data_IF_840291027346
#
_entry.id   IF_840291027346
#
_cell.length_a   1.000
_cell.length_b   1.000
_cell.length_c   1.000
_cell.angle_alpha   90.00
_cell.angle_beta   90.00
_cell.angle_gamma   90.00
#
_symmetry.space_group_name_H-M   'P 1'
#
loop_
_entity.id
_entity.type
_entity.pdbx_description
1 polymer ?
#
# COMPACT_ATOMS: atom_id res chain seq x y z
N UNK A 1 -36.59 12.53 36.89
CA UNK A 1 -35.65 13.28 36.69
C UNK A 1 -34.69 12.77 36.14
N UNK A 2 -33.97 13.65 35.41
CA UNK A 2 -32.73 13.16 34.42
C UNK A 2 -31.68 12.38 35.20
N UNK A 3 -31.32 11.96 34.40
CA UNK A 3 -30.03 10.49 34.60
C UNK A 3 -29.00 10.59 33.58
N UNK A 4 -27.80 10.30 33.99
CA UNK A 4 -26.32 9.67 33.59
C UNK A 4 -27.30 8.57 32.72
N UNK A 5 -26.39 9.29 31.02
CA UNK A 5 -27.09 8.37 30.15
C UNK A 5 -28.82 7.99 29.36
N UNK A 6 -29.78 8.95 30.32
CA UNK A 6 -30.68 9.37 29.52
C UNK A 6 -30.97 9.65 27.79
N UNK A 7 -31.24 9.46 27.62
CA UNK A 7 -31.48 9.97 25.87
C UNK A 7 -32.74 11.12 25.60
N UNK A 8 -32.41 12.44 25.38
CA UNK A 8 -33.44 13.27 25.11
C UNK A 8 -33.59 13.36 24.29
N UNK A 9 -35.22 13.91 24.23
CA UNK A 9 -35.47 15.19 22.63
C UNK A 9 -35.69 16.53 22.96
N UNK A 10 -35.94 17.36 21.98
CA UNK A 10 -36.06 18.79 22.50
C UNK A 10 -37.51 19.00 22.57
N UNK A 11 -38.22 19.71 24.04
CA UNK A 11 -39.25 20.02 23.69
C UNK A 11 -39.81 21.17 22.70
N UNK A 12 -40.99 21.91 22.42
CA UNK A 12 -41.73 22.94 21.52
C UNK A 12 -40.49 24.33 21.62
N UNK A 13 -40.27 24.28 23.04
CA UNK A 13 -39.42 25.48 23.91
C UNK A 13 -38.14 25.34 23.19
N UNK A 14 -37.91 24.44 23.56
CA UNK A 14 -36.25 23.85 23.27
C UNK A 14 -36.12 24.19 21.55
N UNK A 15 -36.64 23.38 20.39
CA UNK A 15 -36.28 24.19 19.46
C UNK A 15 -36.63 25.06 18.78
N UNK A 16 -37.49 25.93 19.48
CA UNK A 16 -37.38 27.56 19.43
C UNK A 16 -36.20 28.02 19.33
N UNK A 17 -35.54 27.70 20.99
CA UNK A 17 -34.59 28.28 21.56
C UNK A 17 -33.05 27.91 20.89
N UNK A 18 -33.28 26.81 20.02
CA UNK A 18 -32.04 26.19 19.69
C UNK A 18 -32.08 26.29 18.38
N UNK A 19 -33.14 26.48 17.53
CA UNK A 19 -33.14 26.80 16.03
C UNK A 19 -31.76 26.42 15.13
N UNK A 20 -31.47 27.84 15.27
CA UNK A 20 -29.68 28.26 15.05
C UNK A 20 -29.18 26.95 15.05
N UNK A 21 -28.82 26.03 16.19
CA UNK A 21 -27.62 25.09 16.70
C UNK A 21 -28.31 24.06 15.97
N UNK A 22 -29.27 23.42 16.33
CA UNK A 22 -29.59 22.02 16.48
C UNK A 22 -30.96 22.02 15.61
N UNK A 23 -30.92 20.56 14.84
CA UNK A 23 -32.72 20.01 14.37
C UNK A 23 -33.04 19.61 15.36
N UNK A 24 -34.67 19.80 14.96
CA UNK A 24 -35.57 18.90 15.88
C UNK A 24 -35.93 17.73 16.25
N UNK A 25 -35.33 16.87 15.26
CA UNK A 25 -34.92 15.60 15.12
C UNK A 25 -34.04 14.94 15.86
N UNK A 26 -33.06 16.30 16.47
CA UNK A 26 -31.44 15.64 17.18
C UNK A 26 -32.01 14.63 18.37
N UNK A 27 -31.04 13.62 18.38
CA UNK A 27 -31.40 13.35 19.83
C UNK A 27 -29.96 13.37 21.07
N UNK A 28 -30.48 13.81 21.97
CA UNK A 28 -29.48 14.09 23.01
C UNK A 28 -29.11 12.96 23.83
N UNK A 29 -28.06 12.97 24.97
CA UNK A 29 -27.73 12.62 25.94
C UNK A 29 -27.47 13.35 27.05
N UNK A 30 -27.90 12.84 28.14
CA UNK A 30 -27.33 13.35 29.54
C UNK A 30 -26.08 12.59 30.02
N UNK A 31 -25.21 13.34 29.60
CA UNK A 31 -23.60 12.92 29.15
C UNK A 31 -23.10 12.68 31.42
N UNK A 32 -23.53 13.57 31.99
CA UNK A 32 -23.38 14.00 33.82
C UNK A 32 -24.54 14.65 34.18
N UNK A 33 -24.43 14.31 35.81
CA UNK A 33 -25.29 15.16 36.24
C UNK A 33 -24.23 15.58 36.91
N UNK A 34 -23.93 16.43 37.15
CA UNK A 34 -22.96 17.39 38.39
C UNK A 34 -23.49 18.36 39.67
N UNK A 35 -23.45 18.08 40.73
CA UNK A 35 -23.63 18.73 42.09
C UNK A 35 -23.01 19.87 42.29
N UNK A 36 -23.32 20.53 42.45
CA UNK A 36 -22.50 22.01 42.58
C UNK A 36 -22.33 21.96 44.46
N UNK A 37 -21.82 21.67 45.30
CA UNK A 37 -21.62 21.45 47.06
C UNK A 37 -22.31 22.76 47.63
N UNK A 38 -21.53 23.61 46.77
CA UNK A 38 -21.68 25.03 47.67
C UNK A 38 -22.96 25.94 47.50
N UNK A 39 -23.96 25.56 46.59
CA UNK A 39 -25.22 26.41 46.07
C UNK A 39 -26.03 25.41 45.57
N UNK A 40 -26.25 24.24 46.12
CA UNK A 40 -27.35 23.18 46.15
C UNK A 40 -27.67 23.37 44.32
N UNK A 41 -26.66 23.68 43.41
CA UNK A 41 -26.88 23.65 42.32
C UNK A 41 -26.82 22.20 41.46
N UNK A 42 -28.16 21.67 40.69
CA UNK A 42 -27.60 21.00 40.00
C UNK A 42 -27.73 21.04 38.07
N UNK A 43 -26.80 20.84 37.75
CA UNK A 43 -25.91 21.01 35.91
C UNK A 43 -26.36 19.82 35.51
N UNK A 44 -27.05 19.73 34.68
CA UNK A 44 -27.30 18.53 33.45
C UNK A 44 -26.25 18.95 32.61
N UNK A 45 -25.36 18.25 31.66
CA UNK A 45 -24.32 17.94 30.91
C UNK A 45 -25.13 17.27 29.63
N UNK A 46 -25.81 18.07 28.48
CA UNK A 46 -26.08 17.65 27.98
C UNK A 46 -25.52 17.75 26.29
N UNK A 47 -25.48 16.39 25.43
CA UNK A 47 -24.40 16.42 24.58
C UNK A 47 -25.52 16.20 23.10
N UNK A 48 -25.38 16.76 21.79
CA UNK A 48 -26.14 16.11 20.93
C UNK A 48 -25.32 14.74 20.33
N UNK A 49 -26.43 13.71 20.16
CA UNK A 49 -25.52 12.68 20.04
C UNK A 49 -25.64 12.50 18.42
N UNK A 50 -26.80 13.03 17.49
CA UNK A 50 -27.20 13.14 16.20
C UNK A 50 -25.73 14.55 15.57
N UNK A 51 -25.62 15.07 16.13
CA UNK A 51 -24.19 16.01 15.92
C UNK A 51 -23.14 15.65 15.97
N UNK A 52 -23.05 14.52 17.03
CA UNK A 52 -21.52 14.20 17.05
C UNK A 52 -21.39 12.68 16.21
N UNK A 53 -22.66 11.88 15.58
CA UNK A 53 -22.26 11.37 14.53
C UNK A 53 -21.97 11.89 13.00
N UNK A 54 -22.89 13.04 13.07
CA UNK A 54 -22.50 13.39 11.53
C UNK A 54 -21.27 14.25 11.37
N UNK A 55 -20.51 15.04 12.53
CA UNK A 55 -19.40 16.38 12.60
C UNK A 55 -18.08 14.76 12.87
N UNK A 56 -17.25 14.90 12.05
CA UNK A 56 -15.91 14.81 12.35
C UNK A 56 -15.59 14.72 13.37
N UNK A 57 -16.13 16.14 14.18
CA UNK A 57 -15.47 16.87 15.32
C UNK A 57 -16.38 17.08 16.75
N UNK A 58 -16.09 16.41 17.73
CA UNK A 58 -17.33 16.85 18.72
C UNK A 58 -17.54 17.94 19.14
N UNK A 59 -18.67 18.67 19.16
CA UNK A 59 -19.08 19.63 19.57
C UNK A 59 -18.93 19.83 21.17
N UNK A 60 -19.13 21.27 21.79
CA UNK A 60 -18.73 21.87 22.77
C UNK A 60 -20.27 21.16 23.80
N UNK A 61 -20.38 19.96 24.63
CA UNK A 61 -21.81 19.61 25.13
C UNK A 61 -22.30 21.13 25.80
N UNK A 62 -23.73 20.96 26.26
CA UNK A 62 -24.15 21.91 26.85
C UNK A 62 -24.53 21.54 28.66
N UNK A 63 -24.06 22.71 29.31
CA UNK A 63 -24.29 22.88 30.96
C UNK A 63 -25.67 23.35 31.08
N UNK A 64 -26.67 23.18 31.87
CA UNK A 64 -27.96 23.69 32.27
C UNK A 64 -28.16 23.25 33.55
N UNK A 65 -28.70 24.28 34.09
CA UNK A 65 -29.36 24.06 35.48
C UNK A 65 -30.75 22.67 35.35
N UNK A 66 -31.42 22.75 36.30
CA UNK A 66 -32.46 21.74 36.30
C UNK A 66 -33.74 22.77 35.85
N UNK A 67 -33.86 24.06 36.16
CA UNK A 67 -35.47 24.58 35.35
C UNK A 67 -35.13 24.23 33.93
N UNK A 68 -34.37 25.51 33.25
CA UNK A 68 -34.01 25.35 32.09
C UNK A 68 -33.24 23.88 31.47
N UNK A 69 -33.39 22.53 32.29
CA UNK A 69 -32.80 21.29 31.30
C UNK A 69 -34.30 20.89 31.02
N UNK A 70 -35.30 20.51 32.13
CA UNK A 70 -36.73 20.18 31.84
C UNK A 70 -37.37 20.69 31.30
N UNK A 71 -37.09 22.48 30.84
CA UNK A 71 -38.07 23.28 30.12
C UNK A 71 -38.01 22.69 28.53
N UNK A 72 -36.51 23.20 28.18
CA UNK A 72 -36.25 22.62 26.59
C UNK A 72 -35.76 21.38 26.60
N UNK A 73 -35.92 19.95 26.80
CA UNK A 73 -35.86 18.73 26.99
C UNK A 73 -36.42 17.96 27.80
N UNK A 74 -37.05 16.91 27.02
CA UNK A 74 -37.68 15.78 27.79
C UNK A 74 -37.17 14.06 27.21
N UNK A 75 -37.68 13.45 27.65
CA UNK A 75 -37.20 11.68 27.76
C UNK A 75 -37.74 11.51 26.08
N UNK A 76 -36.58 10.75 25.60
CA UNK A 76 -37.17 9.96 24.39
C UNK A 76 -37.46 8.64 25.09
N UNK A 77 -38.77 8.08 24.74
CA UNK A 77 -39.64 7.40 25.05
C UNK A 77 -39.65 6.29 24.01
N UNK A 78 -39.47 4.86 24.12
CA UNK A 78 -40.25 3.74 22.86
C UNK A 78 -41.64 4.13 23.06
N UNK A 79 -41.90 3.10 22.12
CA UNK A 79 -43.54 2.53 21.61
C UNK A 79 -44.39 2.12 22.62
N UNK A 80 -43.82 2.27 23.73
CA UNK A 80 -44.46 1.81 25.14
C UNK A 80 -44.31 2.59 26.60
N UNK A 81 -43.87 3.45 25.68
CA UNK A 81 -43.76 5.13 26.88
C UNK A 81 -42.49 4.79 27.77
N UNK A 82 -41.76 3.84 27.31
CA UNK A 82 -40.62 3.69 29.10
C UNK A 82 -39.35 4.50 28.00
N UNK A 83 -38.89 5.47 29.17
CA UNK A 83 -37.47 5.95 28.95
C UNK A 83 -36.02 5.65 28.09
N UNK A 84 -35.82 6.00 27.40
CA UNK A 84 -34.48 5.05 26.34
C UNK A 84 -33.53 5.83 27.41
N UNK A 85 -32.05 4.85 27.04
CA UNK A 85 -30.98 5.36 27.77
C UNK A 85 -29.92 4.45 26.65
N UNK A 86 -28.84 5.60 26.66
CA UNK A 86 -27.61 5.23 26.04
C UNK A 86 -26.74 4.42 26.48
N UNK A 87 -26.88 2.94 25.34
CA UNK A 87 -25.62 2.10 25.65
C UNK A 87 -24.31 2.37 24.51
N UNK A 88 -23.54 2.44 25.47
CA UNK A 88 -21.91 2.83 24.88
C UNK A 88 -21.43 1.10 24.30
N UNK A 89 -21.06 1.18 22.84
CA UNK A 89 -20.19 0.52 21.97
C UNK A 89 -19.37 -0.77 22.51
N UNK A 90 -19.48 -1.94 22.34
CA UNK A 90 -18.85 -2.86 23.29
C UNK A 90 -17.13 -2.60 23.47
N UNK A 91 -16.78 -2.07 21.73
CA UNK A 91 -15.25 -1.74 22.20
C UNK A 91 -14.79 -0.56 22.99
N UNK A 92 -15.68 0.00 23.74
CA UNK A 92 -15.45 1.23 24.28
C UNK A 92 -15.33 0.58 25.92
N UNK A 93 -15.87 -0.73 25.99
CA UNK A 93 -15.95 -1.41 27.73
C UNK A 93 -14.40 -2.54 27.59
N UNK A 94 -13.70 -2.51 26.90
CA UNK A 94 -12.33 -3.19 26.69
C UNK A 94 -11.53 -2.87 27.88
N UNK A 95 -10.92 -3.52 29.13
CA UNK A 95 -10.44 -3.50 29.89
C UNK A 95 -9.00 -3.12 29.29
N UNK A 96 -8.06 -2.61 30.04
CA UNK A 96 -6.59 -2.21 30.04
C UNK A 96 -5.81 -3.04 29.23
N UNK A 97 -5.58 -4.35 29.60
CA UNK A 97 -5.29 -5.82 29.53
C UNK A 97 -5.19 -6.02 28.41
N UNK A 98 -6.76 -6.41 27.81
CA UNK A 98 -7.52 -6.23 26.70
C UNK A 98 -7.42 -5.47 25.07
N UNK A 99 -7.03 -4.36 25.78
CA UNK A 99 -6.96 -3.26 24.70
C UNK A 99 -5.15 -3.08 24.75
N UNK A 100 -4.18 -3.62 25.71
CA UNK A 100 -2.74 -3.80 25.26
C UNK A 100 -2.23 -4.97 24.35
N UNK A 101 -3.51 -5.84 24.36
CA UNK A 101 -3.10 -7.33 24.17
C UNK A 101 -3.69 -6.88 22.35
N UNK A 102 -4.67 -6.77 21.84
CA UNK A 102 -5.34 -6.46 20.45
C UNK A 102 -4.85 -5.44 19.99
N UNK A 103 -5.28 -4.30 20.86
CA UNK A 103 -5.11 -3.04 20.09
C UNK A 103 -4.14 -1.71 21.05
N UNK A 104 -2.75 -2.26 20.63
CA UNK A 104 -2.01 -1.27 21.55
C UNK A 104 -1.59 0.03 20.88
N UNK A 105 -2.10 0.38 20.05
CA UNK A 105 -1.83 1.77 18.69
C UNK A 105 -2.71 2.27 19.61
N UNK A 106 -3.96 1.65 20.14
CA UNK A 106 -5.32 2.59 20.17
C UNK A 106 -5.37 3.26 21.66
N UNK A 107 -4.35 2.00 22.55
CA UNK A 107 -4.05 2.35 24.24
C UNK A 107 -3.38 3.54 24.28
N UNK A 108 -2.07 3.50 23.59
CA UNK A 108 -0.86 4.83 23.74
C UNK A 108 -1.88 6.18 23.14
N UNK A 109 -2.81 5.95 22.01
CA UNK A 109 -2.91 7.48 21.65
C UNK A 109 -4.27 7.28 22.63
N UNK A 110 -5.01 6.93 23.56
CA UNK A 110 -6.20 6.89 24.65
C UNK A 110 -5.21 7.69 25.66
N UNK A 111 -3.79 6.93 26.23
CA UNK A 111 -3.24 7.55 27.09
C UNK A 111 -2.47 8.87 26.63
N UNK A 112 -2.15 8.74 25.54
CA UNK A 112 -1.69 10.94 25.27
C UNK A 112 -2.55 11.52 25.46
N UNK A 113 -4.11 10.99 25.04
CA UNK A 113 -4.91 12.20 25.00
C UNK A 113 -5.45 12.47 26.23
N UNK A 114 -5.58 11.33 26.65
CA UNK A 114 -5.69 11.36 28.59
C UNK A 114 -4.76 12.28 29.28
N UNK A 115 -3.45 12.50 29.00
CA UNK A 115 -2.33 13.00 29.53
C UNK A 115 -2.35 14.45 28.93
N UNK A 116 -2.86 14.89 27.66
CA UNK A 116 -3.38 16.28 27.44
C UNK A 116 -4.46 16.92 28.39
N UNK A 117 -5.35 16.39 28.88
CA UNK A 117 -6.39 16.71 29.09
C UNK A 117 -6.54 16.44 31.20
N UNK A 118 -5.17 16.21 31.46
CA UNK A 118 -5.12 15.70 32.92
C UNK A 118 -5.67 16.95 33.71
N UNK A 119 -5.20 18.33 33.68
CA UNK A 119 -5.79 19.10 34.51
C UNK A 119 -7.25 19.78 34.38
N UNK A 120 -8.24 19.40 33.33
CA UNK A 120 -9.33 19.82 33.39
C UNK A 120 -10.41 18.51 33.46
N UNK A 121 -9.97 17.87 34.62
CA UNK A 121 -11.13 16.41 34.23
C UNK A 121 -11.61 16.46 35.51
N UNK A 122 -11.75 17.63 36.70
CA UNK A 122 -12.82 17.32 37.91
C UNK A 122 -13.71 18.21 37.39
N UNK A 123 -14.91 17.65 38.16
CA UNK A 123 -16.30 18.25 37.87
C UNK A 123 -16.20 19.42 37.71
N UNK A 124 -15.74 20.59 38.95
CA UNK A 124 -15.62 21.82 38.90
C UNK A 124 -14.63 22.46 37.37
N UNK A 125 -13.58 21.81 37.11
CA UNK A 125 -13.04 22.00 36.00
C UNK A 125 -14.41 22.36 34.72
N UNK A 126 -14.21 21.10 34.41
CA UNK A 126 -15.25 20.91 33.30
C UNK A 126 -16.95 21.74 33.39
N UNK A 127 -17.07 21.95 34.73
CA UNK A 127 -18.41 23.38 34.83
C UNK A 127 -17.95 24.33 34.43
N UNK A 128 -16.51 25.25 34.68
CA UNK A 128 -15.72 26.33 34.17
C UNK A 128 -15.91 25.91 32.54
N UNK A 129 -14.68 24.58 32.47
CA UNK A 129 -14.98 24.95 30.83
C UNK A 129 -16.07 25.16 30.21
N UNK A 130 -17.65 24.43 30.72
CA UNK A 130 -18.49 24.81 29.81
C UNK A 130 -19.29 25.80 29.94
N UNK A 131 -19.02 26.61 30.63
CA UNK A 131 -19.88 28.32 31.03
C UNK A 131 -18.72 29.08 30.26
N UNK A 132 -17.75 28.48 29.46
CA UNK A 132 -16.62 29.63 28.94
C UNK A 132 -15.05 30.13 29.41
N UNK A 133 -15.22 29.67 31.17
CA UNK A 133 -14.15 30.36 31.97
C UNK A 133 -12.79 29.48 32.34
N UNK A 134 -12.60 28.76 31.39
CA UNK A 134 -11.61 28.21 31.50
C UNK A 134 -10.53 28.24 29.95
N UNK A 135 -11.13 29.22 29.34
CA UNK A 135 -10.35 30.00 28.04
C UNK A 135 -8.73 30.26 28.03
N UNK A 136 -8.49 31.03 28.76
CA UNK A 136 -7.05 31.49 29.21
C UNK A 136 -6.16 30.30 30.00
N UNK A 137 -7.13 29.24 30.60
CA UNK A 137 -6.01 28.26 31.28
C UNK A 137 -5.60 27.31 30.21
N UNK A 138 -6.32 26.86 28.96
CA UNK A 138 -6.49 25.94 28.03
C UNK A 138 -5.40 26.22 27.44
N UNK A 139 -5.25 27.33 26.92
CA UNK A 139 -4.38 28.47 26.20
C UNK A 139 -2.84 28.23 26.68
N UNK A 140 -3.20 28.47 27.94
CA UNK A 140 -1.35 28.60 28.72
C UNK A 140 -1.04 27.12 29.04
N UNK A 141 -1.82 26.17 29.28
CA UNK A 141 -1.39 24.38 29.62
C UNK A 141 -0.91 24.27 27.41
N UNK A 142 -1.56 24.40 26.95
CA UNK A 142 -1.24 24.33 25.36
C UNK A 142 0.10 24.78 24.96
N UNK A 143 -0.11 26.38 25.63
CA UNK A 143 1.95 26.63 25.09
C UNK A 143 2.84 26.25 25.96
N UNK A 144 2.34 25.62 27.25
CA UNK A 144 3.28 24.62 28.20
C UNK A 144 3.73 23.44 27.51
N UNK A 145 2.92 22.77 27.01
CA UNK A 145 2.73 21.60 26.55
C UNK A 145 3.39 21.40 25.00
N UNK A 146 3.73 22.79 23.91
CA UNK A 146 3.99 22.96 22.92
C UNK A 146 3.06 22.47 21.99
N UNK A 147 1.70 22.38 22.11
CA UNK A 147 0.07 21.74 21.35
C UNK A 147 -0.56 22.85 21.06
N UNK A 148 -1.27 22.89 19.78
CA UNK A 148 -2.50 23.69 19.63
C UNK A 148 -3.53 23.49 20.50
N UNK A 149 -4.23 24.42 21.26
CA UNK A 149 -5.55 24.03 22.17
C UNK A 149 -6.16 23.24 21.31
N UNK A 150 -6.68 23.15 20.04
CA UNK A 150 -7.65 22.02 19.74
C UNK A 150 -7.27 20.64 20.15
N UNK A 151 -5.36 20.30 20.12
CA UNK A 151 -5.42 19.02 20.69
C UNK A 151 -6.15 18.59 22.05
N UNK A 152 -6.24 19.75 22.96
CA UNK A 152 -6.92 19.65 24.35
C UNK A 152 -8.33 19.69 24.12
N UNK A 153 -9.01 21.00 23.71
CA UNK A 153 -10.13 20.85 23.82
C UNK A 153 -11.37 19.60 22.99
N UNK A 154 -10.69 19.06 21.90
CA UNK A 154 -11.00 17.87 21.47
C UNK A 154 -11.32 16.56 22.42
N UNK A 155 -10.43 16.26 22.96
CA UNK A 155 -10.12 15.21 23.31
C UNK A 155 -11.08 15.23 24.70
N UNK A 156 -11.26 16.35 25.03
CA UNK A 156 -12.32 16.99 26.58
C UNK A 156 -13.84 16.90 26.03
N UNK A 157 -13.86 17.28 24.96
CA UNK A 157 -15.18 17.36 24.18
C UNK A 157 -15.68 16.19 24.19
N UNK A 158 -15.05 14.86 23.69
CA UNK A 158 -15.08 13.26 23.75
C UNK A 158 -15.49 13.26 24.83
N UNK A 159 -14.49 13.51 25.79
CA UNK A 159 -14.48 12.63 27.02
C UNK A 159 -15.77 13.09 28.35
N UNK A 160 -15.73 14.53 27.92
CA UNK A 160 -17.24 14.87 28.06
C UNK A 160 -18.84 14.33 27.71
N UNK A 161 -18.48 14.40 26.15
CA UNK A 161 -19.77 14.06 25.21
C UNK A 161 -20.16 12.43 25.80
N UNK A 162 -19.01 11.09 25.99
CA UNK A 162 -19.26 10.02 26.04
C UNK A 162 -19.09 9.71 27.79
N UNK A 163 -19.87 10.76 28.82
CA UNK A 163 -19.77 10.14 29.97
C UNK A 163 -18.87 9.92 30.86
N UNK A 164 -17.85 11.02 30.61
CA UNK A 164 -16.65 10.96 31.61
C UNK A 164 -16.12 9.39 31.66
N UNK A 165 -15.58 8.89 31.13
CA UNK A 165 -14.97 7.42 30.76
C UNK A 165 -13.37 7.89 30.32
N UNK A 166 -12.49 7.11 30.87
CA UNK A 166 -11.30 7.52 30.06
C UNK A 166 -11.45 6.74 28.76
N UNK A 167 -12.01 5.43 28.33
CA UNK A 167 -12.13 4.75 27.32
C UNK A 167 -12.83 5.56 26.03
N UNK A 168 -13.68 6.61 26.67
CA UNK A 168 -14.24 7.86 25.30
C UNK A 168 -12.97 8.39 24.18
N UNK A 169 -12.08 8.66 24.79
CA UNK A 169 -10.99 8.85 23.86
C UNK A 169 -10.65 8.03 22.67
N UNK A 170 -10.98 6.14 22.76
CA UNK A 170 -10.37 5.55 21.90
C UNK A 170 -10.92 5.70 20.58
N UNK A 171 -10.07 5.79 19.45
CA UNK A 171 -10.29 5.85 18.34
C UNK A 171 -11.40 4.76 17.68
N UNK A 172 -12.57 4.72 18.13
CA UNK A 172 -13.64 3.62 18.11
C UNK A 172 -13.70 3.77 16.13
N UNK A 173 -14.06 4.83 15.68
CA UNK A 173 -14.65 5.09 14.63
C UNK A 173 -13.39 4.54 13.22
N UNK A 174 -12.02 4.28 13.80
CA UNK A 174 -10.91 4.13 12.96
C UNK A 174 -11.16 2.27 12.73
N UNK A 175 -12.14 1.69 13.74
CA UNK A 175 -12.44 -0.09 13.68
C UNK A 175 -13.36 0.26 12.23
N UNK A 176 -14.29 1.32 12.29
CA UNK A 176 -15.30 0.52 11.00
C UNK A 176 -14.34 1.65 10.24
N UNK A 177 -13.14 1.85 10.08
CA UNK A 177 -12.04 2.34 8.51
C UNK A 177 -10.96 1.52 8.60
N UNK A 178 -11.45 0.69 7.49
CA UNK A 178 -10.67 -0.34 7.08
C UNK A 178 -10.28 -1.90 7.31
N UNK A 179 -11.84 -2.29 6.91
CA UNK A 179 -12.01 -3.62 6.84
C UNK A 179 -11.17 -4.54 6.34
N UNK A 180 -10.80 -5.83 7.43
CA UNK A 180 -10.76 -6.86 6.31
C UNK A 180 -11.25 -7.07 5.89
N UNK A 181 -11.14 -7.12 4.61
CA UNK A 181 -11.79 -8.13 3.45
C UNK A 181 -11.90 -7.40 2.11
N UNK A 182 -11.96 -8.12 0.76
CA UNK A 182 -11.89 -7.94 -0.25
C UNK A 182 -13.30 -7.03 -0.48
N UNK A 183 -13.40 -6.33 -0.74
CA UNK A 183 -14.96 -5.59 -1.59
C UNK A 183 -14.68 -6.43 -2.57
N UNK A 184 -16.08 -7.51 -2.49
CA UNK A 184 -16.48 -8.55 -3.70
C UNK A 184 -17.41 -7.38 -4.40
N UNK A 185 -18.00 -7.19 -5.63
CA UNK A 185 -19.45 -6.94 -6.16
C UNK A 185 -19.12 -4.86 -6.16
N UNK A 186 -18.63 -4.20 -5.36
CA UNK A 186 -18.93 -2.88 -5.30
C UNK A 186 -18.38 -2.11 -6.80
N UNK A 187 -19.56 -1.37 -7.32
CA UNK A 187 -18.66 -0.62 -8.22
C UNK A 187 -17.96 0.88 -7.41
N UNK A 188 -16.54 1.07 -8.44
CA UNK A 188 -15.67 1.61 -7.42
C UNK A 188 -16.12 2.72 -6.80
N UNK A 189 -15.64 3.28 -5.85
CA UNK A 189 -15.78 4.27 -5.19
C UNK A 189 -14.65 5.35 -5.03
N UNK A 190 -15.00 6.20 -5.89
CA UNK A 190 -14.34 7.03 -6.07
C UNK A 190 -15.12 8.26 -7.23
N UNK A 191 -14.43 9.37 -7.19
CA UNK A 191 -15.09 10.62 -7.95
C UNK A 191 -15.39 9.90 -9.92
N UNK A 192 -16.80 9.12 -10.45
CA UNK A 192 -16.97 8.76 -12.16
C UNK A 192 -16.09 10.54 -12.81
N UNK A 193 -15.46 10.25 -13.30
CA UNK A 193 -15.12 11.14 -14.47
C UNK A 193 -16.00 11.63 -14.66
N UNK A 194 -16.71 12.78 -14.36
CA UNK A 194 -18.00 13.65 -14.82
C UNK A 194 -17.73 13.52 -16.64
N UNK A 195 -16.96 13.80 -17.05
CA UNK A 195 -17.18 14.52 -18.29
C UNK A 195 -16.53 13.37 -19.51
N UNK A 196 -16.10 12.69 -19.48
CA UNK A 196 -15.57 11.18 -20.13
C UNK A 196 -16.05 9.99 -19.64
N UNK A 197 -17.01 9.01 -20.01
CA UNK A 197 -17.35 8.08 -19.74
C UNK A 197 -16.86 7.03 -19.87
N UNK A 198 -16.00 6.87 -21.42
CA UNK A 198 -15.55 5.99 -21.88
C UNK A 198 -13.45 5.64 -20.99
N UNK A 199 -13.48 6.53 -19.79
CA UNK A 199 -12.17 6.32 -19.02
C UNK A 199 -13.17 5.63 -17.81
N UNK A 200 -14.28 5.33 -17.80
CA UNK A 200 -14.76 4.33 -16.45
C UNK A 200 -14.14 2.96 -16.39
N UNK A 201 -13.52 3.21 -15.64
CA UNK A 201 -13.08 1.51 -15.30
C UNK A 201 -13.65 0.70 -14.16
N UNK A 202 -13.63 -0.68 -13.93
CA UNK A 202 -14.35 -1.40 -13.22
C UNK A 202 -13.07 -1.94 -11.76
N UNK A 203 -13.72 -2.00 -10.71
CA UNK A 203 -13.06 -2.43 -9.91
C UNK A 203 -12.50 -4.03 -9.88
N UNK A 204 -11.24 -4.04 -9.31
CA UNK A 204 -10.29 -5.31 -9.86
C UNK A 204 -10.75 -6.31 -8.99
N UNK A 205 -10.90 -7.50 -9.54
CA UNK A 205 -11.72 -8.81 -8.82
C UNK A 205 -10.62 -9.60 -8.66
N UNK A 206 -10.92 -10.47 -7.34
CA UNK A 206 -9.65 -11.17 -7.06
C UNK A 206 -8.65 -12.41 -8.40
N UNK A 207 -10.09 -12.77 -8.71
CA UNK A 207 -9.87 -13.44 -9.85
C UNK A 207 -8.86 -12.89 -10.86
N UNK A 208 -8.99 -11.57 -11.11
CA UNK A 208 -7.95 -10.69 -12.27
C UNK A 208 -6.18 -11.04 -11.63
N UNK A 209 -6.21 -10.90 -10.52
CA UNK A 209 -4.65 -11.39 -10.36
C UNK A 209 -4.63 -13.06 -10.87
N UNK A 210 -5.04 -14.25 -10.83
CA UNK A 210 -4.82 -15.40 -11.42
C UNK A 210 -5.13 -14.69 -13.00
N UNK A 211 -6.09 -14.43 -13.56
CA UNK A 211 -6.07 -14.10 -14.88
C UNK A 211 -4.68 -13.33 -15.27
N UNK A 212 -3.93 -12.44 -14.58
CA UNK A 212 -2.99 -11.67 -14.95
C UNK A 212 -1.60 -12.80 -14.99
N UNK A 213 -1.45 -13.79 -13.66
CA UNK A 213 -0.62 -14.39 -13.94
C UNK A 213 -0.72 -15.30 -14.98
N UNK A 214 -1.75 -16.04 -15.21
CA UNK A 214 -2.65 -17.06 -16.36
C UNK A 214 -1.61 -16.45 -17.85
N UNK A 215 -2.04 -15.08 -17.88
CA UNK A 215 -1.69 -14.41 -19.37
C UNK A 215 -0.05 -14.28 -19.55
N UNK A 216 0.48 -13.77 -18.19
CA UNK A 216 1.88 -13.68 -18.13
C UNK A 216 2.23 -14.88 -18.60
N UNK A 217 2.67 -15.64 -17.68
CA UNK A 217 3.18 -17.07 -18.25
C UNK A 217 2.70 -18.02 -19.41
N UNK A 218 1.75 -17.75 -19.78
CA UNK A 218 1.38 -17.83 -21.36
C UNK A 218 2.51 -17.39 -22.29
N UNK A 219 2.25 -16.05 -21.80
CA UNK A 219 2.96 -15.07 -22.94
C UNK A 219 4.52 -14.42 -23.11
N UNK A 220 5.32 -15.10 -21.91
CA UNK A 220 6.66 -14.82 -21.59
C UNK A 220 7.39 -15.68 -21.52
N UNK A 221 7.29 -17.21 -22.01
CA UNK A 221 7.28 -18.37 -22.59
C UNK A 221 8.12 -18.22 -23.57
N UNK A 222 9.49 -17.85 -23.89
CA UNK A 222 9.98 -18.20 -25.11
C UNK A 222 10.02 -16.66 -26.08
N UNK A 223 10.62 -16.00 -26.07
CA UNK A 223 11.00 -14.57 -26.65
C UNK A 223 12.36 -14.61 -27.24
N UNK A 224 12.75 -15.74 -28.51
CA UNK A 224 14.01 -15.72 -29.47
C UNK A 224 14.19 -13.85 -29.33
N UNK A 225 13.11 -13.24 -29.67
CA UNK A 225 13.76 -12.27 -30.11
C UNK A 225 13.30 -10.45 -29.82
N UNK A 226 12.06 -11.15 -28.49
CA UNK A 226 11.12 -9.68 -28.00
C UNK A 226 11.50 -9.46 -26.37
N UNK A 227 11.30 -8.21 -26.30
CA UNK A 227 11.13 -7.60 -25.04
C UNK A 227 9.73 -8.10 -24.26
N UNK A 228 10.10 -8.26 -22.79
CA UNK A 228 9.05 -8.47 -22.47
C UNK A 228 8.08 -7.14 -22.35
N UNK A 229 7.36 -6.43 -22.85
CA UNK A 229 6.49 -5.28 -22.85
C UNK A 229 4.79 -5.73 -21.59
N UNK A 230 4.96 -5.00 -20.91
CA UNK A 230 4.24 -4.96 -19.92
C UNK A 230 2.93 -4.45 -20.29
N UNK A 231 3.17 -3.10 -21.43
CA UNK A 231 2.17 -2.54 -21.99
C UNK A 231 1.51 -3.82 -23.30
N UNK A 232 2.25 -4.56 -23.59
CA UNK A 232 1.31 -5.19 -24.53
C UNK A 232 0.66 -6.72 -23.98
N UNK A 233 1.07 -6.66 -22.47
CA UNK A 233 0.66 -7.88 -21.84
C UNK A 233 -0.78 -6.69 -21.08
N UNK A 234 -1.12 -5.75 -20.93
CA UNK A 234 -2.37 -4.84 -20.53
C UNK A 234 -3.11 -5.26 -21.48
N UNK A 235 -2.67 -4.93 -22.86
CA UNK A 235 -3.76 -4.90 -24.43
C UNK A 235 -4.09 -6.51 -24.54
N UNK A 236 -2.82 -7.12 -24.38
CA UNK A 236 -3.52 -9.19 -24.56
C UNK A 236 -4.89 -8.99 -23.26
N UNK A 237 -5.03 -8.71 -22.04
CA UNK A 237 -5.91 -8.72 -20.94
C UNK A 237 -6.99 -8.09 -21.47
N UNK A 238 -7.44 -7.01 -21.95
CA UNK A 238 -8.23 -6.06 -22.48
C UNK A 238 -9.15 -7.21 -23.32
N UNK A 239 -8.35 -7.84 -24.61
CA UNK A 239 -8.86 -8.15 -25.43
C UNK A 239 -9.29 -9.59 -24.70
N UNK A 240 -8.96 -10.07 -24.14
CA UNK A 240 -9.50 -11.69 -23.61
C UNK A 240 -10.20 -11.78 -22.89
N UNK A 241 -10.17 -10.63 -21.81
CA UNK A 241 -11.07 -10.37 -20.66
C UNK A 241 -12.06 -9.15 -20.22
N UNK A 242 -12.25 -8.36 -21.50
CA UNK A 242 -12.76 -7.13 -21.48
C UNK A 242 -13.29 -7.07 -22.69
N UNK A 243 -13.57 -7.62 -23.56
CA UNK A 243 -13.79 -7.50 -25.21
C UNK A 243 -15.20 -8.83 -25.58
N UNK A 244 -15.47 -8.24 -26.42
CA UNK A 244 -16.33 -9.26 -26.98
C UNK A 244 -16.38 -8.97 -28.52
N UNK A 245 -17.01 -10.47 -29.00
CA UNK A 245 -16.71 -10.34 -30.27
C UNK A 245 -18.05 -9.49 -31.02
N UNK A 246 -17.56 -8.51 -32.25
CA UNK A 246 -18.97 -7.75 -33.27
C UNK A 246 -18.95 -8.16 -34.05
N UNK A 247 -20.27 -8.50 -35.10
CA UNK A 247 -19.82 -8.68 -36.48
C UNK A 247 -20.28 -7.31 -37.10
N UNK A 248 -19.58 -6.84 -37.66
CA UNK A 248 -20.01 -5.76 -38.89
C UNK A 248 -19.44 -6.15 -40.08
N UNK A 249 -20.61 -4.96 -40.86
CA UNK A 249 -20.49 -5.69 -42.14
C UNK A 249 -19.52 -4.45 -43.06
N UNK A 250 -18.66 -5.33 -43.35
CA UNK A 250 -18.01 -3.68 -44.56
C UNK A 250 -18.43 -4.04 -45.99
N UNK A 251 -19.12 -3.36 -46.84
CA UNK A 251 -19.81 -4.11 -47.85
C UNK A 251 -20.65 -5.45 -48.08
N UNK A 252 -20.18 -6.07 -48.84
CA UNK A 252 -20.40 -7.32 -49.12
C UNK A 252 -20.11 -8.52 -48.37
N UNK A 253 -18.81 -8.19 -47.57
CA UNK A 253 -18.15 -8.87 -46.59
C UNK A 253 -18.45 -8.98 -45.00
N UNK A 254 -18.51 -9.96 -44.55
CA UNK A 254 -19.26 -10.17 -42.64
C UNK A 254 -17.46 -9.87 -42.24
N UNK A 255 -16.98 -9.28 -41.10
CA UNK A 255 -15.61 -9.11 -40.53
C UNK A 255 -16.56 -9.19 -39.16
N UNK A 256 -15.49 -9.96 -38.15
CA UNK A 256 -15.57 -10.02 -36.92
C UNK A 256 -14.67 -8.79 -36.07
N UNK A 257 -14.77 -8.07 -35.39
CA UNK A 257 -14.37 -7.09 -34.80
C UNK A 257 -14.39 -7.42 -33.40
N UNK A 258 -13.06 -7.00 -32.81
CA UNK A 258 -12.90 -7.45 -31.39
C UNK A 258 -13.37 -5.70 -30.53
N UNK A 259 -14.68 -5.41 -29.92
CA UNK A 259 -14.48 -4.35 -29.66
C UNK A 259 -14.86 -4.74 -27.75
N UNK A 260 -14.05 -3.21 -27.01
CA UNK A 260 -13.95 -3.40 -25.31
C UNK A 260 -14.94 -3.19 -24.97
N UNK A 261 -15.65 -4.12 -24.58
CA UNK A 261 -16.64 -3.57 -23.07
C UNK A 261 -16.05 -2.56 -22.23
N UNK A 262 -16.30 -1.20 -22.19
CA UNK A 262 -16.12 -0.42 -21.19
C UNK A 262 -16.59 -0.70 -19.73
N UNK A 263 -17.71 -1.76 -19.71
CA UNK A 263 -18.30 -1.98 -18.01
C UNK A 263 -16.88 -2.82 -17.19
N UNK A 264 -16.33 -3.66 -18.03
CA UNK A 264 -14.94 -4.78 -18.21
C UNK A 264 -13.87 -4.50 -17.55
N UNK A 265 -13.49 -3.36 -18.70
CA UNK A 265 -12.38 -2.51 -18.54
C UNK A 265 -11.65 -1.67 -17.11
N UNK A 266 -10.26 -2.15 -17.51
CA UNK A 266 -9.43 -1.82 -16.63
C UNK A 266 -8.27 -1.41 -16.86
N UNK A 267 -7.49 0.06 -16.06
CA UNK A 267 -6.93 0.90 -16.38
C UNK A 267 -5.56 0.30 -16.40
N UNK A 268 -4.63 1.12 -16.99
CA UNK A 268 -2.76 0.42 -16.93
C UNK A 268 -2.46 0.33 -15.29
N UNK A 269 -2.76 1.47 -14.66
CA UNK A 269 -2.67 1.47 -13.34
C UNK A 269 -3.11 0.28 -12.71
N UNK A 270 -4.31 -0.01 -12.54
CA UNK A 270 -4.96 -1.02 -11.80
C UNK A 270 -4.23 -2.56 -12.47
N UNK A 271 -3.55 -2.91 -13.89
CA UNK A 271 -3.78 -4.07 -14.13
C UNK A 271 -2.07 -4.14 -13.55
N UNK A 272 -0.89 -2.77 -14.06
CA UNK A 272 0.43 -2.60 -13.19
C UNK A 272 0.35 -3.37 -11.42
N UNK A 273 -0.57 -2.67 -10.95
CA UNK A 273 -1.05 -2.95 -9.74
C UNK A 273 -1.02 -4.45 -9.10
N UNK A 274 -1.94 -5.21 -10.02
CA UNK A 274 -2.49 -6.53 -10.63
C UNK A 274 -1.27 -7.44 -11.20
N UNK A 275 -0.45 -7.06 -11.50
CA UNK A 275 0.77 -8.18 -12.21
C UNK A 275 2.20 -7.85 -11.01
N UNK A 276 2.03 -6.52 -10.26
CA UNK A 276 3.07 -6.49 -9.43
C UNK A 276 2.43 -7.50 -7.84
N UNK A 277 0.92 -7.54 -7.68
CA UNK A 277 0.65 -8.39 -6.81
C UNK A 277 0.29 -9.74 -7.29
N UNK A 278 0.74 -10.49 -8.74
CA UNK A 278 0.55 -12.06 -8.81
C UNK A 278 2.11 -12.01 -9.55
N UNK A 279 3.23 -11.64 -9.08
CA UNK A 279 4.50 -11.91 -9.29
C UNK A 279 5.30 -11.56 -7.86
N UNK A 280 6.60 -11.78 -7.32
CA UNK A 280 7.50 -11.31 -6.35
C UNK A 280 8.04 -10.24 -7.81
N UNK A 281 9.13 -9.50 -6.82
CA UNK A 281 10.38 -8.74 -7.18
C UNK A 281 10.96 -9.91 -8.60
N UNK A 282 11.36 -10.91 -7.77
CA UNK A 282 12.68 -11.99 -8.42
C UNK A 282 11.85 -12.63 -9.85
N UNK A 283 10.40 -12.96 -9.44
CA UNK A 283 9.81 -13.15 -10.70
C UNK A 283 9.69 -12.21 -11.64
N UNK A 284 9.21 -11.35 -11.71
CA UNK A 284 9.23 -10.00 -12.48
C UNK A 284 10.57 -9.62 -13.11
N UNK A 285 11.53 -10.12 -12.55
CA UNK A 285 13.11 -9.72 -13.06
C UNK A 285 12.69 -10.89 -14.50
N UNK A 286 13.07 -12.27 -13.83
CA UNK A 286 13.01 -13.16 -14.42
C UNK A 286 12.32 -13.27 -16.10
N UNK A 287 10.93 -12.70 -15.80
CA UNK A 287 9.94 -12.06 -16.57
C UNK A 287 10.71 -11.45 -17.69
N UNK A 288 11.50 -10.21 -17.09
CA UNK A 288 11.57 -9.17 -18.03
C UNK A 288 12.67 -9.46 -19.09
N UNK A 289 13.60 -10.69 -18.38
CA UNK A 289 15.19 -10.47 -19.64
C UNK A 289 15.10 -12.36 -19.50
N UNK A 290 14.26 -13.00 -19.20
CA UNK A 290 14.22 -14.66 -19.32
C UNK A 290 15.17 -15.39 -18.34
N UNK A 291 14.80 -16.45 -17.93
CA UNK A 291 15.38 -17.54 -16.98
C UNK A 291 16.46 -17.43 -17.34
N UNK A 292 16.92 -17.93 -18.30
CA UNK A 292 18.67 -18.33 -18.72
C UNK A 292 19.33 -16.69 -18.47
N UNK A 293 19.19 -15.78 -18.91
CA UNK A 293 19.90 -14.42 -18.84
C UNK A 293 19.64 -14.02 -17.56
N UNK A 294 18.18 -14.24 -16.45
CA UNK A 294 18.38 -13.47 -15.15
C UNK A 294 19.55 -14.80 -14.35
N UNK A 295 19.59 -15.83 -14.30
CA UNK A 295 20.54 -16.88 -13.86
C UNK A 295 21.74 -16.33 -13.71
N UNK A 296 22.61 -16.10 -15.34
CA UNK A 296 23.89 -15.67 -15.77
C UNK A 296 24.44 -14.86 -15.21
N UNK A 297 23.59 -13.61 -14.90
CA UNK A 297 23.69 -12.15 -14.72
C UNK A 297 23.53 -11.71 -13.81
N UNK A 298 22.27 -12.17 -13.33
CA UNK A 298 21.33 -11.45 -11.46
C UNK A 298 21.61 -12.02 -10.28
N UNK A 299 21.70 -13.66 -10.67
CA UNK A 299 21.14 -14.08 -9.79
C UNK A 299 22.70 -14.00 -8.34
N UNK A 300 22.13 -13.66 -7.27
CA UNK A 300 23.29 -13.64 -6.60
C UNK A 300 23.87 -14.73 -6.67
N UNK A 301 25.21 -14.62 -7.22
CA UNK A 301 26.44 -16.11 -7.46
C UNK A 301 27.37 -15.59 -5.96
N UNK A 302 26.78 -16.74 -5.19
CA UNK A 302 27.52 -16.38 -3.58
C UNK A 302 28.81 -17.58 -3.78
N UNK A 303 29.48 -16.60 -4.50
CA UNK A 303 30.90 -17.90 -4.71
C UNK A 303 31.93 -16.98 -5.53
N UNK A 304 33.02 -16.74 -5.14
CA UNK A 304 34.43 -16.40 -6.05
C UNK A 304 34.72 -17.61 -6.47
N UNK A 305 35.26 -17.22 -8.46
CA UNK A 305 35.86 -18.33 -9.04
C UNK A 305 37.03 -19.02 -8.49
N UNK A 306 37.78 -17.77 -7.67
CA UNK A 306 38.80 -18.24 -7.11
C UNK A 306 38.91 -18.71 -5.90
N UNK A 307 38.13 -18.80 -5.28
CA UNK A 307 37.33 -19.19 -3.77
C UNK A 307 38.24 -21.00 -3.70
N UNK A 308 38.93 -20.67 -2.84
CA UNK A 308 39.86 -22.06 -2.90
C UNK A 308 40.91 -22.93 -4.02
N UNK A 309 41.42 -21.17 -4.59
CA UNK A 309 42.49 -21.38 -5.37
C UNK A 309 44.05 -20.41 -4.60
N UNK A 310 44.94 -21.61 -4.08
CA UNK A 310 45.57 -21.00 -3.48
C UNK A 310 47.09 -20.88 -4.43
N UNK A 311 47.41 -22.04 -5.46
CA UNK A 311 48.23 -21.88 -6.42
C UNK A 311 48.21 -21.15 -7.75
N UNK A 312 49.30 -20.64 -8.29
CA UNK A 312 49.19 -20.16 -9.47
C UNK A 312 49.10 -21.37 -10.56
N UNK A 313 48.26 -21.43 -11.76
CA UNK A 313 47.88 -22.96 -12.59
C UNK A 313 46.99 -24.09 -11.63
N UNK A 314 46.88 -23.69 -10.50
CA UNK A 314 45.51 -24.78 -10.05
C UNK A 314 44.55 -25.00 -10.79
N UNK A 315 43.15 -24.22 -11.15
CA UNK A 315 42.42 -23.56 -11.43
C UNK A 315 42.78 -22.80 -12.92
N UNK A 316 42.12 -22.82 -14.01
CA UNK A 316 42.49 -22.60 -15.31
C UNK A 316 40.62 -22.46 -15.86
N UNK A 317 40.32 -21.47 -16.63
CA UNK A 317 39.42 -21.27 -17.40
C UNK A 317 39.92 -21.24 -18.99
N UNK A 318 39.06 -22.06 -19.46
CA UNK A 318 39.00 -21.65 -21.11
C UNK A 318 37.74 -21.14 -21.65
N UNK A 319 37.79 -20.14 -22.66
CA UNK A 319 37.06 -19.45 -23.20
C UNK A 319 37.18 -18.95 -24.80
N UNK A 320 36.39 -19.06 -25.25
CA UNK A 320 36.36 -19.06 -26.99
C UNK A 320 35.65 -17.82 -27.67
N UNK A 321 36.62 -16.91 -28.01
CA UNK A 321 36.01 -15.79 -28.85
C UNK A 321 36.12 -15.75 -30.44
N UNK A 322 34.89 -15.46 -31.10
CA UNK A 322 34.97 -15.39 -32.31
C UNK A 322 35.66 -14.10 -32.40
N UNK A 323 36.41 -13.62 -33.26
CA UNK A 323 37.46 -12.41 -33.21
C UNK A 323 36.72 -11.58 -34.95
N UNK A 324 36.42 -10.54 -34.87
CA UNK A 324 35.84 -9.66 -35.67
C UNK A 324 36.96 -8.91 -36.58
N UNK A 325 38.13 -9.64 -36.92
CA UNK A 325 39.18 -10.04 -37.94
C UNK A 325 38.57 -11.01 -39.07
N UNK A 326 39.50 -11.17 -40.34
CA UNK A 326 39.40 -11.93 -41.32
C UNK A 326 40.81 -12.39 -41.25
N UNK A 327 40.76 -13.29 -41.60
CA UNK A 327 42.51 -13.73 -42.09
C UNK A 327 42.81 -14.07 -43.52
N UNK A 328 44.14 -12.86 -44.06
CA UNK A 328 43.89 -13.03 -45.69
C UNK A 328 44.66 -14.07 -45.87
N UNK A 329 44.12 -14.38 -47.18
CA UNK A 329 44.40 -15.54 -47.86
C UNK A 329 45.75 -15.71 -48.00
N UNK A 330 47.19 -16.58 -48.04
CA UNK A 330 48.31 -16.10 -47.91
C UNK A 330 49.28 -16.40 -49.64
N UNK A 331 48.37 -17.67 -50.10
CA UNK A 331 48.73 -17.56 -51.14
C UNK A 331 48.15 -16.80 -52.56
N UNK A 332 47.23 -15.76 -51.90
CA UNK A 332 46.29 -14.64 -53.14
C UNK A 332 46.61 -13.65 -52.88
N UNK A 333 47.41 -12.93 -52.13
CA UNK A 333 47.44 -11.62 -51.58
C UNK A 333 47.36 -10.24 -52.12
N UNK A 334 47.39 -10.76 -53.96
CA UNK A 334 46.92 -9.92 -54.80
C UNK A 334 45.20 -9.76 -55.19
N UNK A 335 44.50 -10.59 -54.46
CA UNK A 335 42.95 -10.41 -54.80
C UNK A 335 41.97 -10.13 -53.57
N UNK A 336 42.84 -9.96 -52.20
CA UNK A 336 42.40 -9.34 -51.22
C UNK A 336 40.98 -10.43 -50.30
N UNK A 337 41.67 -12.09 -51.13
CA UNK A 337 40.87 -13.35 -50.09
C UNK A 337 40.56 -13.23 -49.22
N UNK A 338 39.40 -13.53 -48.34
CA UNK A 338 39.82 -13.46 -46.86
C UNK A 338 40.01 -15.27 -47.14
N UNK A 339 40.56 -15.91 -46.15
CA UNK A 339 40.44 -17.44 -45.29
C UNK A 339 39.64 -17.62 -44.64
N UNK A 340 39.15 -16.84 -43.97
CA UNK A 340 37.61 -16.93 -42.83
C UNK A 340 37.47 -15.76 -42.06
N UNK A 341 36.56 -16.02 -41.34
CA UNK A 341 37.14 -15.41 -39.77
C UNK A 341 37.46 -16.14 -38.71
N UNK A 342 38.46 -15.94 -37.76
CA UNK A 342 39.14 -16.59 -36.89
C UNK A 342 38.49 -16.65 -35.43
N UNK A 343 38.62 -17.74 -35.02
CA UNK A 343 37.80 -18.05 -33.18
C UNK A 343 39.61 -18.38 -32.80
N UNK A 344 39.22 -17.62 -31.73
CA UNK A 344 40.50 -17.66 -30.36
C UNK A 344 39.75 -18.51 -29.43
N UNK A 345 40.86 -19.21 -28.99
CA UNK A 345 40.03 -19.99 -27.68
C UNK A 345 41.82 -19.77 -26.84
N UNK A 346 41.33 -19.22 -26.00
CA UNK A 346 42.00 -18.64 -24.71
C UNK A 346 42.26 -19.59 -23.01
N UNK A 347 43.17 -19.89 -22.71
CA UNK A 347 43.20 -20.65 -21.68
C UNK A 347 43.60 -19.86 -20.33
N UNK A 348 42.61 -19.29 -19.18
CA UNK A 348 43.54 -18.28 -18.36
C UNK A 348 43.47 -19.17 -16.89
N UNK A 349 44.39 -18.47 -16.27
CA UNK A 349 45.13 -19.08 -14.80
C UNK A 349 43.80 -17.88 -13.89
N UNK A 350 42.61 -19.16 -13.24
CA UNK A 350 41.81 -17.97 -12.33
C UNK A 350 42.86 -17.07 -11.29
N UNK A 351 43.85 -17.66 -10.86
CA UNK A 351 44.79 -17.25 -9.80
C UNK A 351 45.00 -15.64 -10.30
N UNK A 352 45.97 -15.64 -11.46
CA UNK A 352 46.98 -14.68 -12.07
C UNK A 352 46.44 -14.00 -12.87
N UNK A 353 45.21 -14.01 -13.38
CA UNK A 353 44.35 -13.76 -14.55
C UNK A 353 45.70 -13.66 -15.80
N UNK A 354 46.26 -14.33 -15.86
CA UNK A 354 47.55 -14.50 -16.94
C UNK A 354 46.71 -15.90 -17.96
N UNK A 355 47.07 -15.11 -19.19
CA UNK A 355 47.29 -16.30 -20.71
C UNK A 355 48.30 -17.16 -20.48
N UNK A 356 47.40 -18.54 -20.13
CA UNK A 356 48.57 -19.87 -20.23
C UNK A 356 49.11 -20.28 -21.52
N UNK A 357 47.67 -20.39 -22.27
CA UNK A 357 47.87 -20.56 -23.91
C UNK A 357 46.60 -20.38 -24.82
N UNK A 358 46.86 -20.51 -25.74
CA UNK A 358 45.59 -20.02 -26.46
C UNK A 358 45.33 -21.05 -28.19
N UNK A 359 44.25 -21.29 -28.74
CA UNK A 359 44.74 -21.73 -30.38
C UNK A 359 43.63 -21.03 -31.05
N UNK A 360 43.85 -21.02 -32.29
CA UNK A 360 43.61 -19.86 -33.50
C UNK A 360 42.80 -20.94 -34.51
N UNK A 361 41.81 -21.01 -34.77
CA UNK A 361 40.86 -21.69 -36.03
C UNK A 361 40.32 -21.01 -36.51
N UNK A 362 40.01 -21.69 -37.77
CA UNK A 362 38.87 -21.00 -38.85
C UNK A 362 37.19 -21.81 -38.71
N UNK A 363 37.06 -22.56 -37.88
CA UNK A 363 35.83 -23.25 -37.27
C UNK A 363 35.41 -22.70 -36.29
N UNK A 364 34.26 -22.94 -35.95
CA UNK A 364 33.76 -22.91 -34.76
C UNK A 364 34.28 -23.51 -33.11
N UNK A 365 34.52 -23.13 -32.03
CA UNK A 365 35.11 -23.63 -31.14
C UNK A 365 34.31 -25.02 -30.78
N UNK A 366 35.52 -26.23 -30.94
CA UNK A 366 35.78 -27.46 -30.74
C UNK A 366 36.40 -27.97 -29.84
N UNK A 367 36.28 -29.08 -29.16
CA UNK A 367 37.17 -29.43 -27.83
C UNK A 367 38.70 -29.79 -28.44
N UNK A 368 38.73 -30.09 -29.55
CA UNK A 368 40.16 -29.65 -30.27
C UNK A 368 40.90 -28.15 -29.81
N UNK A 369 40.14 -27.76 -30.31
CA UNK A 369 40.68 -25.73 -29.59
C UNK A 369 40.96 -25.72 -28.44
N UNK A 370 40.41 -26.01 -27.56
CA UNK A 370 40.44 -26.49 -26.14
C UNK A 370 41.67 -27.29 -25.71
N UNK A 371 41.97 -28.34 -26.92
CA UNK A 371 42.94 -29.74 -26.79
C UNK A 371 44.28 -28.74 -27.30
N UNK A 372 44.01 -28.04 -28.02
CA UNK A 372 45.41 -27.19 -28.74
C UNK A 372 46.30 -25.84 -27.82
N UNK A 373 45.01 -25.43 -27.20
CA UNK A 373 45.06 -24.35 -26.13
C UNK A 373 45.88 -24.52 -24.99
N UNK A 374 45.53 -26.13 -24.53
CA UNK A 374 46.05 -26.95 -23.41
C UNK A 374 47.49 -27.32 -23.71
N UNK A 375 47.47 -27.44 -24.81
CA UNK A 375 49.16 -27.92 -25.21
C UNK A 375 49.95 -27.60 -25.50
N UNK A 376 49.62 -25.82 -25.83
CA UNK A 376 50.04 -25.00 -25.44
C UNK A 376 50.42 -23.98 -24.40
N UNK A 377 49.40 -24.49 -23.48
CA UNK A 377 50.24 -23.88 -21.94
C UNK A 377 50.83 -24.56 -21.26
N UNK A 378 51.49 -25.80 -21.42
CA UNK A 378 52.59 -26.67 -20.97
C UNK A 378 53.62 -26.92 -22.17
N UNK A 379 53.73 -26.39 -23.41
CA UNK A 379 55.01 -25.99 -24.25
C UNK A 379 55.79 -24.72 -23.70
N UNK A 380 56.99 -25.08 -23.67
CA UNK A 380 58.36 -23.86 -23.65
C UNK A 380 57.72 -22.47 -24.70
N UNK A 381 57.29 -21.27 -23.90
CA UNK A 381 56.94 -20.43 -24.86
C UNK A 381 58.26 -19.66 -25.85
N UNK A 382 59.62 -19.87 -25.12
CA UNK A 382 60.74 -19.61 -25.90
C UNK A 382 61.25 -20.11 -27.01
N UNK A 383 60.76 -21.38 -26.86
CA UNK A 383 60.90 -22.28 -28.12
C UNK A 383 59.62 -22.09 -29.36
N UNK A 384 58.53 -22.12 -28.43
CA UNK A 384 57.66 -21.84 -29.71
C UNK A 384 57.38 -20.21 -29.81
N UNK A 385 57.75 -19.62 -29.28
CA UNK A 385 58.02 -18.03 -30.47
C UNK A 385 58.98 -17.75 -31.60
N UNK A 386 59.95 -18.89 -30.92
CA UNK A 386 60.98 -18.81 -32.10
C UNK A 386 60.81 -19.43 -33.12
N UNK A 387 59.50 -20.14 -33.41
CA UNK A 387 58.93 -21.11 -34.47
C UNK A 387 58.61 -20.02 -35.67
N UNK A 388 57.75 -18.70 -34.79
CA UNK A 388 57.40 -17.65 -35.78
C UNK A 388 57.99 -16.77 -35.80
N UNK A 389 59.39 -16.63 -35.21
CA UNK A 389 60.18 -15.52 -35.22
C UNK A 389 60.44 -14.44 -33.96
N UNK A 390 59.51 -14.75 -33.09
CA UNK A 390 58.72 -13.38 -32.21
C UNK A 390 60.08 -13.46 -30.88
#
# INVERSE_FOLDING_TARGET
MFTANDLLKLTDAGVEKYKSKFSSDDEFLVSKVIQETDEYAEYFIITNLSLMKRKKEPQKPLALTRNPAHKYFKHSLDDDGCALFHSYEELSRLSDEQLKNEHPKWLKKRDFRWSLMAPFQSDEAVLKYLLGQLGHAITQHAIDLNVNEKAIRRPLNYYISFGFRKNALLPIDYAKIGSKGLREGMKKTGPKPKNLPELATRMTEPDDVTRVQRLALRNCVDKKDGKFCLKHLHILFLKEYCSYERIVKKGNETHFELEIDVSKRINAQQFNRLFKKAFDSKQQQVLKIGKSAYQNNRKDKTGNAAEGVERAAQLCESDSTELTIYAAYPLNAKKRQAAGKVYICIVVCVKTQLVMGYSLNFGAPQWMSVAEALINCVQNKQVYAEQYNV
#
